data_IF_870632385325
#
_entry.id   IF_870632385325
#
_cell.length_a   1.000
_cell.length_b   1.000
_cell.length_c   1.000
_cell.angle_alpha   90.00
_cell.angle_beta   90.00
_cell.angle_gamma   90.00
#
_symmetry.space_group_name_H-M   'P 1'
#
loop_
_entity.id
_entity.type
_entity.pdbx_description
1 polymer ?
#
# COMPACT_ATOMS: atom_id res chain seq x y z
N UNK A 1 -18.75 -19.06 13.05
CA UNK A 1 -18.94 -17.13 13.52
C UNK A 1 -18.64 -16.56 12.51
N UNK A 2 -19.61 -15.67 11.67
CA UNK A 2 -19.13 -14.83 10.55
C UNK A 2 -19.27 -13.77 11.67
N UNK A 3 -17.62 -13.29 11.98
CA UNK A 3 -17.13 -12.02 12.79
C UNK A 3 -17.94 -10.70 11.94
N UNK A 4 -18.22 -9.62 12.44
CA UNK A 4 -18.48 -8.67 12.16
C UNK A 4 -17.73 -7.81 11.33
N UNK A 5 -17.16 -6.99 10.63
CA UNK A 5 -16.11 -5.79 10.20
C UNK A 5 -16.65 -5.00 9.44
N UNK A 6 -15.38 -3.80 9.86
CA UNK A 6 -15.95 -2.23 9.58
C UNK A 6 -14.91 -2.69 8.40
N UNK A 7 -15.18 -1.00 7.28
CA UNK A 7 -14.85 -1.03 5.99
C UNK A 7 -14.99 0.69 6.16
N UNK A 8 -13.84 1.21 6.37
CA UNK A 8 -14.01 2.97 6.21
C UNK A 8 -12.98 3.11 4.40
N UNK A 9 -13.75 3.46 4.06
CA UNK A 9 -13.11 4.45 2.80
C UNK A 9 -13.19 5.85 2.79
N UNK A 10 -12.36 6.92 2.52
CA UNK A 10 -12.33 8.01 3.34
C UNK A 10 -11.27 8.35 2.05
N UNK A 11 -12.07 9.86 1.28
CA UNK A 11 -11.73 10.73 0.31
C UNK A 11 -11.19 11.42 1.18
N UNK A 12 -9.66 11.53 1.30
CA UNK A 12 -8.60 12.13 1.88
C UNK A 12 -7.37 12.32 1.10
N UNK A 13 -6.17 12.86 1.76
CA UNK A 13 -4.80 12.51 1.30
C UNK A 13 -4.08 12.00 2.12
N UNK A 14 -3.41 10.88 1.65
CA UNK A 14 -2.54 9.99 2.39
C UNK A 14 -1.32 11.22 3.07
N UNK A 15 -1.04 11.59 2.44
CA UNK A 15 0.16 12.82 3.35
C UNK A 15 -0.53 13.66 4.20
N UNK A 16 -1.60 13.33 5.29
CA UNK A 16 -2.48 13.85 6.01
C UNK A 16 -3.45 12.37 6.61
N UNK A 17 -2.87 11.88 7.00
CA UNK A 17 -3.38 10.60 7.87
C UNK A 17 -3.59 10.79 9.45
N UNK A 18 -3.97 12.35 9.91
CA UNK A 18 -3.68 12.74 11.30
C UNK A 18 -5.65 12.22 11.82
N UNK A 19 -6.30 11.44 11.30
CA UNK A 19 -7.65 11.59 11.50
C UNK A 19 -7.65 9.83 11.90
N UNK A 20 -6.21 9.10 11.75
CA UNK A 20 -6.56 7.72 11.93
C UNK A 20 -5.64 7.82 13.33
N UNK A 21 -6.33 7.02 14.06
CA UNK A 21 -5.29 7.08 15.68
C UNK A 21 -4.14 5.97 15.31
N UNK A 22 -3.53 6.93 16.40
CA UNK A 22 -1.95 5.98 16.47
C UNK A 22 -2.55 4.68 17.08
N UNK A 23 -1.21 3.41 16.74
CA UNK A 23 -1.50 2.57 16.91
C UNK A 23 -2.66 1.68 17.31
N UNK A 24 -3.42 1.64 15.73
CA UNK A 24 -5.02 1.40 15.42
C UNK A 24 -4.49 0.26 14.18
N UNK A 25 -3.95 0.59 13.44
CA UNK A 25 -3.96 -0.33 12.48
C UNK A 25 -2.86 -1.48 12.73
N UNK A 26 -2.78 -2.62 12.21
CA UNK A 26 -2.03 -4.02 12.33
C UNK A 26 -1.43 -4.27 11.10
N UNK A 27 -1.98 -4.05 9.89
CA UNK A 27 -1.37 -4.09 8.67
C UNK A 27 -1.50 -2.84 7.65
N UNK A 28 -0.35 -2.67 7.18
CA UNK A 28 -0.50 -1.71 6.03
C UNK A 28 -0.43 -2.63 4.56
N UNK A 29 -0.82 -2.91 3.71
CA UNK A 29 -0.91 -3.11 1.77
C UNK A 29 -1.31 -2.51 1.16
N UNK A 30 0.09 -1.54 0.63
CA UNK A 30 -0.52 -0.71 -0.54
C UNK A 30 0.69 -0.49 -1.23
N UNK A 31 0.25 0.28 -2.86
CA UNK A 31 1.06 0.41 -3.66
C UNK A 31 1.07 2.17 -4.03
N UNK A 32 2.23 2.58 -3.98
CA UNK A 32 2.08 4.28 -4.20
C UNK A 32 2.46 4.47 -5.24
N UNK A 33 2.24 5.82 -5.95
CA UNK A 33 2.38 6.33 -7.42
C UNK A 33 3.60 5.82 -7.67
N UNK A 34 3.57 5.73 -8.83
CA UNK A 34 5.61 5.05 -9.37
C UNK A 34 5.85 6.62 -9.73
N UNK A 35 6.13 7.87 -9.39
CA UNK A 35 6.70 8.66 -9.71
C UNK A 35 5.70 9.75 -11.01
N UNK A 36 6.35 9.96 -11.98
CA UNK A 36 5.14 10.57 -13.50
C UNK A 36 5.12 9.51 -13.98
N UNK A 37 5.51 7.65 -14.04
CA UNK A 37 5.72 6.77 -14.96
C UNK A 37 3.92 6.53 -15.76
N UNK A 38 3.61 6.44 -14.54
CA UNK A 38 1.03 7.01 -14.81
C UNK A 38 0.89 8.27 -14.32
N UNK A 39 -0.04 8.95 -15.97
CA UNK A 39 -1.09 9.84 -15.20
C UNK A 39 -2.08 9.16 -15.00
N UNK A 40 -2.20 9.64 -13.55
CA UNK A 40 -3.83 9.62 -12.96
C UNK A 40 -4.90 10.36 -13.16
N UNK A 41 -5.85 10.20 -13.03
CA UNK A 41 -6.73 11.91 -13.55
C UNK A 41 -5.90 12.94 -13.11
N UNK A 42 -6.47 14.12 -13.96
CA UNK A 42 -5.86 15.42 -13.49
C UNK A 42 -6.50 15.85 -12.39
N UNK A 43 -5.80 15.58 -11.43
CA UNK A 43 -5.83 16.34 -10.24
C UNK A 43 -4.06 16.33 -9.60
N UNK A 44 -4.01 17.71 -9.52
CA UNK A 44 -2.77 18.36 -9.63
C UNK A 44 -1.83 17.94 -7.78
N UNK A 45 -2.87 17.52 -7.13
CA UNK A 45 -2.53 17.39 -5.96
C UNK A 45 -2.41 16.26 -5.36
N UNK A 46 -2.02 15.19 -6.62
CA UNK A 46 -1.94 13.39 -6.21
C UNK A 46 -0.29 13.55 -6.79
N UNK A 47 0.21 12.73 -5.68
CA UNK A 47 1.58 12.72 -5.41
C UNK A 47 2.51 12.27 -7.23
N UNK A 48 1.56 11.64 -7.77
CA UNK A 48 2.35 11.12 -9.51
C UNK A 48 2.24 12.57 -9.98
N UNK A 49 1.69 13.62 -9.62
CA UNK A 49 2.12 15.20 -10.67
C UNK A 49 3.41 15.77 -9.76
N UNK A 50 3.95 15.06 -9.44
CA UNK A 50 5.21 15.87 -8.32
C UNK A 50 6.44 15.61 -9.45
N UNK A 51 6.81 16.25 -10.23
CA UNK A 51 7.70 16.40 -11.61
C UNK A 51 9.26 16.22 -10.68
N UNK A 52 9.85 16.59 -10.07
CA UNK A 52 11.52 16.42 -9.39
C UNK A 52 11.26 14.78 -8.71
N UNK A 53 12.12 14.02 -8.52
CA UNK A 53 12.11 13.26 -7.78
C UNK A 53 12.48 13.04 -6.61
N UNK A 54 12.97 13.72 -6.04
CA UNK A 54 13.42 14.44 -4.85
C UNK A 54 12.47 14.78 -4.05
N UNK A 55 11.53 15.75 -4.30
CA UNK A 55 10.38 16.67 -3.90
C UNK A 55 9.39 15.12 -4.08
N UNK A 56 8.77 14.43 -5.08
CA UNK A 56 8.31 12.84 -5.03
C UNK A 56 9.05 12.39 -3.60
N UNK A 57 9.71 11.96 -3.58
CA UNK A 57 10.23 10.74 -2.73
C UNK A 57 10.29 11.95 -0.90
N UNK A 58 10.40 13.07 -0.90
CA UNK A 58 9.73 13.84 0.56
C UNK A 58 8.66 13.88 0.97
N UNK A 59 7.83 14.24 -0.42
CA UNK A 59 6.06 13.83 -0.04
C UNK A 59 5.58 12.35 0.15
N UNK A 60 6.16 11.68 -0.30
CA UNK A 60 6.21 10.06 -0.43
C UNK A 60 6.92 9.53 1.67
N UNK A 61 7.77 10.53 2.20
CA UNK A 61 7.89 10.16 3.51
C UNK A 61 7.56 10.69 4.27
N UNK A 62 6.15 11.30 3.84
CA UNK A 62 5.19 12.42 4.51
C UNK A 62 4.37 11.32 5.06
N UNK A 63 3.89 10.41 4.21
CA UNK A 63 2.92 9.11 4.30
C UNK A 63 3.15 7.94 5.29
N UNK A 64 4.97 7.66 4.73
CA UNK A 64 5.35 6.55 5.97
C UNK A 64 5.33 7.49 7.40
N UNK A 65 5.89 8.69 7.54
CA UNK A 65 5.73 8.32 8.77
C UNK A 65 4.33 8.83 9.74
N UNK A 66 3.33 8.86 8.64
CA UNK A 66 1.94 8.62 9.06
C UNK A 66 1.53 7.21 9.65
N UNK A 67 2.01 6.33 8.52
CA UNK A 67 2.10 5.18 8.44
C UNK A 67 2.78 4.36 10.06
N UNK A 68 4.10 5.03 9.90
CA UNK A 68 4.64 4.34 11.08
C UNK A 68 4.04 4.81 12.56
N UNK A 69 3.48 5.82 12.33
CA UNK A 69 2.40 6.27 13.67
C UNK A 69 1.07 5.52 14.09
N UNK A 70 0.30 4.59 13.03
CA UNK A 70 -0.66 4.59 12.69
C UNK A 70 -0.43 2.97 13.10
N UNK A 71 0.39 2.47 12.95
CA UNK A 71 0.74 0.76 13.19
C UNK A 71 1.13 0.60 14.63
N UNK A 72 0.68 -0.43 14.86
CA UNK A 72 1.22 -0.94 15.96
C UNK A 72 1.91 -1.36 16.10
N UNK A 73 2.57 -1.51 17.43
CA UNK A 73 4.02 -2.45 18.03
C UNK A 73 4.03 -3.81 17.08
N UNK A 74 5.31 -3.95 16.26
CA UNK A 74 4.97 -5.48 15.92
C UNK A 74 4.16 -5.37 14.38
N UNK A 75 3.62 -4.34 13.83
CA UNK A 75 2.81 -3.84 12.47
C UNK A 75 3.71 -3.72 11.32
N UNK A 76 3.04 -4.40 10.38
CA UNK A 76 3.64 -4.24 9.21
C UNK A 76 3.37 -3.42 7.96
N UNK A 77 4.48 -2.55 7.07
CA UNK A 77 4.21 -2.08 6.11
C UNK A 77 4.85 -2.78 4.67
N UNK A 78 3.59 -3.31 4.38
CA UNK A 78 3.79 -4.09 2.82
C UNK A 78 3.36 -3.03 1.91
N UNK A 79 4.52 -2.67 0.92
CA UNK A 79 4.64 -1.99 -0.25
C UNK A 79 4.98 -2.72 -1.79
N UNK A 80 4.02 -2.48 -2.06
CA UNK A 80 4.37 -3.03 -3.67
C UNK A 80 4.46 -2.02 -4.67
N UNK A 81 5.77 -2.20 -5.01
CA UNK A 81 6.24 -1.32 -5.98
C UNK A 81 7.22 -1.79 -6.78
N UNK A 82 7.72 -0.98 -8.28
CA UNK A 82 8.41 -1.25 -9.54
C UNK A 82 9.30 -0.08 -9.30
N UNK A 83 10.35 -0.12 -9.76
CA UNK A 83 11.04 0.85 -10.00
C UNK A 83 11.09 1.15 -11.51
N UNK A 84 11.18 2.91 -11.45
CA UNK A 84 11.00 3.75 -12.54
C UNK A 84 11.83 3.55 -13.78
N UNK A 85 11.51 2.89 -14.73
CA UNK A 85 12.53 3.30 -16.05
C UNK A 85 11.97 4.26 -16.82
N UNK A 86 13.00 5.03 -17.35
CA UNK A 86 12.61 6.74 -18.19
C UNK A 86 13.32 6.42 -18.86
N UNK A 87 12.72 6.61 -20.43
CA UNK A 87 13.32 6.33 -21.59
C UNK A 87 14.16 7.72 -21.80
N UNK A 88 14.90 7.48 -22.88
CA UNK A 88 16.19 8.19 -23.86
C UNK A 88 15.55 9.43 -24.31
N UNK A 89 14.22 9.29 -25.02
CA UNK A 89 13.60 10.60 -25.25
C UNK A 89 13.45 11.95 -24.10
N UNK A 90 13.40 11.38 -22.84
CA UNK A 90 13.04 12.25 -21.51
C UNK A 90 14.46 12.60 -21.07
N UNK A 91 15.31 12.13 -20.74
CA UNK A 91 16.62 12.36 -20.34
C UNK A 91 17.80 12.35 -20.84
N UNK A 92 17.76 11.86 -22.24
CA UNK A 92 19.05 12.17 -23.42
C UNK A 92 19.80 10.60 -23.44
N UNK A 93 19.37 9.77 -22.03
CA UNK A 93 19.78 8.58 -21.53
C UNK A 93 18.80 7.74 -20.90
N UNK A 94 19.09 6.18 -21.24
CA UNK A 94 17.89 5.47 -20.61
C UNK A 94 18.34 5.76 -18.83
N UNK A 95 17.50 5.74 -17.61
CA UNK A 95 18.07 6.05 -16.33
C UNK A 95 17.06 4.57 -15.98
N UNK A 96 16.91 4.72 -14.68
CA UNK A 96 16.61 3.60 -13.73
C UNK A 96 16.50 4.32 -12.31
N UNK A 97 15.52 4.55 -12.01
CA UNK A 97 15.39 5.36 -10.30
C UNK A 97 15.05 4.35 -9.73
N UNK A 98 15.68 3.48 -8.63
CA UNK A 98 15.62 2.52 -7.89
C UNK A 98 14.69 2.51 -6.39
N UNK A 99 13.27 3.42 -6.94
CA UNK A 99 12.16 3.81 -5.87
C UNK A 99 12.06 2.91 -4.63
N UNK A 100 12.07 1.36 -4.74
CA UNK A 100 12.36 0.17 -3.95
C UNK A 100 13.32 0.76 -3.22
N UNK A 101 14.34 1.22 -3.68
CA UNK A 101 15.81 0.90 -2.53
C UNK A 101 15.68 2.62 -1.17
N UNK A 102 15.22 3.27 -2.42
CA UNK A 102 15.03 4.82 -1.97
C UNK A 102 13.71 4.65 -0.76
N UNK A 103 12.72 4.16 -0.94
CA UNK A 103 11.34 3.51 -0.44
C UNK A 103 12.26 2.99 1.07
N UNK A 104 12.95 1.58 1.04
CA UNK A 104 13.96 0.75 1.97
C UNK A 104 14.68 1.47 2.92
N UNK A 105 15.20 2.89 2.66
CA UNK A 105 16.33 4.10 3.01
C UNK A 105 15.66 4.79 3.92
N UNK A 106 14.36 5.39 3.36
CA UNK A 106 13.19 6.68 4.02
C UNK A 106 12.75 5.92 5.04
N UNK A 107 11.97 4.58 5.48
CA UNK A 107 11.73 3.62 6.13
C UNK A 107 12.55 3.31 7.24
N UNK A 108 13.56 2.72 6.85
CA UNK A 108 14.69 2.85 7.88
C UNK A 108 15.43 4.65 8.93
N UNK A 109 15.27 5.61 7.78
CA UNK A 109 15.30 6.29 8.65
C UNK A 109 14.29 7.04 9.45
N UNK A 110 12.78 6.51 9.40
CA UNK A 110 12.11 6.90 10.25
C UNK A 110 11.79 5.75 10.92
N UNK A 111 12.60 4.73 11.43
CA UNK A 111 12.65 3.73 12.16
C UNK A 111 12.06 2.63 11.84
N UNK A 112 11.65 2.16 11.07
CA UNK A 112 11.10 0.74 11.01
C UNK A 112 12.29 -0.28 10.31
N UNK A 113 12.18 -1.64 10.48
CA UNK A 113 12.87 -2.55 10.36
C UNK A 113 12.57 -3.26 8.86
N UNK A 114 14.04 -3.16 8.38
CA UNK A 114 13.83 -3.72 6.76
C UNK A 114 13.58 -4.81 7.01
N UNK A 115 12.59 -5.85 6.78
CA UNK A 115 12.81 -7.67 6.24
C UNK A 115 13.08 -7.70 5.08
N UNK A 116 13.22 -8.58 4.54
CA UNK A 116 13.05 -9.58 3.24
C UNK A 116 12.59 -9.35 2.68
N UNK A 117 12.11 -9.10 1.15
CA UNK A 117 10.72 -8.36 0.43
C UNK A 117 10.68 -9.97 -0.58
N UNK A 118 9.41 -9.71 -0.84
CA UNK A 118 9.50 -10.58 -2.06
C UNK A 118 9.36 -10.16 -3.66
N UNK A 119 9.90 -10.65 -4.31
CA UNK A 119 9.87 -10.41 -6.04
C UNK A 119 8.76 -11.22 -6.93
N UNK A 120 7.88 -10.02 -7.15
CA UNK A 120 7.00 -10.39 -7.76
C UNK A 120 7.16 -10.45 -9.26
N UNK A 121 7.28 -11.42 -10.00
CA UNK A 121 7.17 -11.20 -11.52
C UNK A 121 6.56 -11.95 -12.27
N UNK A 122 6.03 -10.65 -13.20
CA UNK A 122 4.70 -10.29 -13.56
C UNK A 122 4.96 -10.73 -14.88
N UNK A 123 4.62 -12.38 -15.00
CA UNK A 123 4.80 -13.23 -16.48
C UNK A 123 3.99 -12.34 -18.14
N UNK A 124 2.72 -11.55 -17.47
CA UNK A 124 2.19 -11.52 -18.51
C UNK A 124 2.79 -10.23 -19.29
N UNK A 125 2.97 -8.91 -18.34
CA UNK A 125 3.63 -7.70 -18.87
C UNK A 125 5.00 -7.85 -20.11
N UNK A 126 6.47 -8.72 -19.66
CA UNK A 126 7.08 -9.05 -20.72
C UNK A 126 6.75 -9.66 -22.10
N UNK A 127 5.74 -10.03 -21.98
CA UNK A 127 5.33 -10.27 -23.24
C UNK A 127 4.33 -9.32 -24.31
N UNK A 128 3.30 -8.67 -23.63
CA UNK A 128 2.64 -7.74 -24.03
C UNK A 128 3.58 -6.10 -23.93
N UNK A 129 4.65 -5.70 -23.68
CA UNK A 129 5.70 -4.85 -24.02
C UNK A 129 6.59 -4.99 -25.56
N UNK A 130 6.33 -6.45 -25.51
CA UNK A 130 7.13 -6.64 -26.33
C UNK A 130 6.17 -7.08 -27.86
N UNK A 131 5.00 -7.30 -27.72
CA UNK A 131 3.84 -7.26 -28.55
C UNK A 131 3.71 -5.84 -29.20
N UNK A 132 3.34 -5.17 -28.19
CA UNK A 132 2.88 -3.83 -28.33
C UNK A 132 3.68 -2.55 -29.15
N UNK A 133 5.04 -3.12 -29.98
CA UNK A 133 5.99 -2.47 -30.80
C UNK A 133 6.90 -1.76 -30.08
N UNK A 134 7.40 -2.04 -28.75
CA UNK A 134 8.91 -2.12 -28.41
C UNK A 134 9.22 -2.94 -28.29
N UNK A 135 9.90 -3.69 -29.80
CA UNK A 135 9.97 -4.65 -30.06
C UNK A 135 11.68 -5.23 -29.44
N UNK A 136 12.17 -3.78 -29.23
CA UNK A 136 14.34 -4.39 -29.09
C UNK A 136 13.93 -3.02 -27.61
N UNK A 137 14.37 -3.58 -26.96
CA UNK A 137 15.15 -2.48 -25.79
C UNK A 137 16.49 -2.34 -26.25
N UNK A 138 16.92 -1.65 -27.69
CA UNK A 138 18.28 -1.60 -28.08
C UNK A 138 18.74 -2.09 -29.02
N UNK A 139 20.01 -2.62 -29.49
CA UNK A 139 19.75 -3.18 -30.41
C UNK A 139 19.84 -4.62 -30.64
N UNK A 140 18.55 -5.48 -31.07
CA UNK A 140 19.05 -7.08 -30.66
C UNK A 140 20.21 -8.02 -31.16
N UNK A 141 20.34 -8.91 -30.40
CA UNK A 141 22.10 -9.64 -30.25
C UNK A 141 23.17 -8.79 -30.07
N UNK A 142 23.13 -7.37 -30.21
CA UNK A 142 24.65 -6.64 -29.65
C UNK A 142 24.33 -6.48 -28.64
N UNK A 143 26.04 -6.28 -28.33
CA UNK A 143 25.79 -6.16 -26.57
C UNK A 143 25.51 -5.05 -26.51
N UNK A 144 25.26 -4.37 -25.24
CA UNK A 144 24.96 -3.51 -24.79
C UNK A 144 22.80 -2.94 -24.49
N UNK A 145 22.25 -4.12 -24.56
CA UNK A 145 20.86 -3.57 -24.92
C UNK A 145 20.71 -4.02 -23.25
N UNK A 146 19.46 -3.17 -23.30
CA UNK A 146 18.28 -2.84 -22.19
C UNK A 146 17.95 -3.99 -21.45
N UNK A 147 17.97 -4.58 -20.00
CA UNK A 147 17.20 -5.49 -19.41
C UNK A 147 15.89 -4.38 -18.82
N UNK A 148 14.71 -5.53 -19.56
CA UNK A 148 13.35 -5.53 -19.56
C UNK A 148 13.16 -5.32 -18.13
N UNK A 149 12.04 -4.63 -16.93
CA UNK A 149 11.48 -4.61 -16.08
C UNK A 149 10.84 -5.29 -16.20
N UNK A 150 10.99 -6.56 -15.63
CA UNK A 150 9.55 -7.92 -15.58
C UNK A 150 8.70 -8.20 -14.04
N UNK A 151 9.58 -7.18 -13.13
CA UNK A 151 9.79 -7.74 -11.64
C UNK A 151 9.54 -6.44 -10.73
N UNK A 152 8.30 -6.51 -9.75
CA UNK A 152 8.01 -5.58 -9.17
C UNK A 152 8.87 -5.94 -7.44
N UNK A 153 8.65 -5.15 -6.44
CA UNK A 153 9.16 -5.35 -5.47
C UNK A 153 7.94 -5.64 -4.11
N UNK A 154 8.17 -6.19 -3.46
CA UNK A 154 6.66 -6.38 -2.53
C UNK A 154 7.76 -6.43 -0.73
N UNK A 155 8.28 -5.12 -0.78
CA UNK A 155 8.67 -4.31 0.37
C UNK A 155 8.22 -4.86 1.40
N UNK A 156 9.21 -5.48 2.69
CA UNK A 156 8.49 -5.72 4.26
C UNK A 156 8.92 -4.85 5.20
N UNK A 157 8.12 -3.97 5.65
CA UNK A 157 8.99 -2.71 6.50
C UNK A 157 8.08 -3.74 7.95
N UNK A 158 8.97 -3.32 9.09
CA UNK A 158 7.95 -3.52 10.35
C UNK A 158 8.63 -2.43 11.57
N UNK A 159 7.59 -1.75 11.81
CA UNK A 159 7.72 -1.14 13.26
C UNK A 159 8.06 -1.76 14.46
N UNK A 160 9.13 -1.44 14.91
CA UNK A 160 9.58 -2.20 16.26
C UNK A 160 8.68 -2.16 17.40
N UNK A 161 8.94 -2.75 18.52
CA UNK A 161 8.14 -3.13 19.51
C UNK A 161 7.38 -4.45 19.32
N UNK A 162 7.55 -5.22 20.29
CA UNK A 162 7.15 -6.85 20.63
C UNK A 162 6.15 -7.25 19.96
N UNK A 163 6.09 -8.55 19.82
CA UNK A 163 5.54 -9.55 18.89
C UNK A 163 4.14 -9.16 19.32
N UNK A 164 3.11 -8.90 18.41
CA UNK A 164 1.57 -8.87 18.67
C UNK A 164 1.07 -10.64 19.55
N UNK A 165 0.07 -10.30 20.24
CA UNK A 165 -0.08 -11.73 21.45
C UNK A 165 -1.90 -11.86 20.46
N UNK A 166 -2.28 -12.68 19.68
CA UNK A 166 -3.32 -12.75 19.13
C UNK A 166 -4.22 -13.84 20.13
N UNK A 167 -5.59 -13.77 20.49
CA UNK A 167 -6.09 -14.56 20.90
C UNK A 167 -5.71 -16.05 20.23
N UNK A 168 -6.27 -17.05 20.91
CA UNK A 168 -6.53 -18.61 20.58
C UNK A 168 -7.65 -18.32 19.35
N UNK A 169 -8.45 -18.70 19.67
CA UNK A 169 -9.68 -17.95 18.29
C UNK A 169 -8.97 -17.31 17.44
N UNK A 170 -8.66 -16.05 17.50
CA UNK A 170 -7.69 -15.49 15.97
C UNK A 170 -6.65 -16.24 15.34
N UNK A 171 -6.11 -16.98 16.56
CA UNK A 171 -4.41 -17.88 15.80
C UNK A 171 -5.37 -19.11 14.92
N UNK A 172 -6.45 -19.50 16.13
CA UNK A 172 -6.89 -21.02 14.85
C UNK A 172 -8.03 -20.54 13.60
N UNK A 173 -8.39 -19.07 13.74
CA UNK A 173 -9.12 -19.06 12.43
C UNK A 173 -8.61 -18.10 11.63
N UNK A 174 -6.91 -17.53 11.61
CA UNK A 174 -6.01 -16.87 10.77
C UNK A 174 -5.37 -18.21 10.44
N UNK A 175 -4.88 -19.45 10.41
CA UNK A 175 -4.48 -20.23 10.19
C UNK A 175 -4.32 -20.43 8.56
N UNK A 176 -2.80 -20.81 8.25
CA UNK A 176 -2.78 -21.31 6.47
C UNK A 176 -3.02 -22.48 6.83
N UNK A 177 -3.34 -23.07 5.54
CA UNK A 177 -3.21 -24.76 5.13
C UNK A 177 -1.71 -24.73 4.72
N UNK A 178 -1.00 -25.90 4.82
CA UNK A 178 0.38 -26.59 4.88
C UNK A 178 0.73 -25.69 3.37
N UNK A 179 -0.15 -26.19 2.66
CA UNK A 179 -0.12 -25.53 0.97
C UNK A 179 0.07 -24.02 0.48
N UNK A 180 -0.85 -23.18 1.42
CA UNK A 180 -0.84 -21.83 0.91
C UNK A 180 0.58 -21.83 1.89
N UNK A 181 1.05 -22.00 2.60
CA UNK A 181 2.19 -21.92 3.62
C UNK A 181 3.67 -22.19 2.53
N UNK A 182 3.36 -23.18 2.49
CA UNK A 182 4.47 -23.73 1.34
C UNK A 182 4.93 -22.82 -0.09
N UNK A 183 3.70 -22.00 -0.27
CA UNK A 183 3.47 -21.93 -1.79
C UNK A 183 4.29 -20.17 -1.46
N UNK A 184 3.49 -19.67 -0.56
CA UNK A 184 3.02 -17.98 -0.12
C UNK A 184 4.33 -17.84 0.38
N UNK A 185 5.08 -18.46 1.24
CA UNK A 185 6.50 -17.90 2.18
C UNK A 185 8.13 -18.23 1.33
N UNK A 186 7.35 -18.18 -0.19
CA UNK A 186 9.28 -17.92 -1.17
C UNK A 186 9.05 -16.23 -1.32
N UNK A 187 10.70 -16.58 -1.50
CA UNK A 187 10.89 -15.11 -1.86
C UNK A 187 10.42 -14.80 -3.32
N UNK A 188 9.98 -15.66 -4.36
CA UNK A 188 9.24 -15.27 -5.70
C UNK A 188 8.14 -16.25 -6.12
N UNK A 189 7.16 -14.76 -6.58
CA UNK A 189 6.13 -14.87 -6.69
C UNK A 189 5.91 -14.83 -7.94
N UNK A 190 5.27 -15.67 -8.53
CA UNK A 190 4.73 -15.95 -10.13
C UNK A 190 3.11 -15.61 -10.40
N UNK A 191 2.54 -14.42 -10.01
CA UNK A 191 1.52 -14.05 -10.55
C UNK A 191 0.95 -13.36 -11.79
N UNK A 192 0.18 -13.25 -12.61
CA UNK A 192 -0.16 -12.45 -13.42
C UNK A 192 -1.13 -11.43 -13.23
N UNK A 193 -0.36 -10.27 -13.65
CA UNK A 193 -0.71 -8.66 -13.66
C UNK A 193 -2.05 -8.91 -13.78
N UNK A 194 -3.04 -7.51 -13.06
CA UNK A 194 -4.06 -7.44 -12.84
C UNK A 194 -4.84 -6.53 -13.98
N UNK A 195 -5.68 -6.79 -15.14
CA UNK A 195 -6.21 -6.15 -16.04
C UNK A 195 -6.14 -4.28 -15.97
N UNK A 196 -5.56 -3.88 -16.79
CA UNK A 196 -5.75 -2.18 -16.60
C UNK A 196 -7.02 -1.31 -16.86
N UNK A 197 -7.37 -2.05 -17.49
CA UNK A 197 -8.89 -1.24 -18.38
C UNK A 197 -9.46 -0.49 -17.12
N UNK A 198 -9.49 -0.46 -16.08
CA UNK A 198 -10.56 0.48 -15.41
C UNK A 198 -9.53 1.05 -14.31
N UNK A 199 -8.29 0.43 -13.87
CA UNK A 199 -7.42 1.34 -12.55
C UNK A 199 -5.90 1.36 -13.43
N UNK A 200 -5.28 2.55 -13.73
CA UNK A 200 -4.07 2.07 -14.75
C UNK A 200 -2.64 1.77 -13.88
N UNK A 201 -2.74 1.14 -12.23
CA UNK A 201 -1.76 0.63 -11.60
C UNK A 201 -2.40 -0.42 -10.63
N UNK A 202 -3.35 -1.25 -11.92
CA UNK A 202 -4.00 -2.43 -10.05
C UNK A 202 -3.27 -3.52 -9.86
N UNK A 203 -3.11 -4.39 -8.67
CA UNK A 203 -2.48 -5.13 -8.04
C UNK A 203 -3.67 -6.16 -8.34
N UNK A 204 -3.47 -7.78 -8.29
CA UNK A 204 -4.20 -8.65 -8.38
C UNK A 204 -5.02 -9.09 -6.90
N UNK A 205 -6.01 -9.15 -6.85
CA UNK A 205 -6.95 -9.61 -6.04
C UNK A 205 -6.20 -10.24 -5.36
N UNK A 206 -5.56 -11.66 -5.95
CA UNK A 206 -4.99 -12.89 -5.48
C UNK A 206 -3.88 -12.35 -4.28
N UNK A 207 -3.01 -11.77 -4.60
CA UNK A 207 -1.86 -10.72 -4.12
C UNK A 207 -2.13 -9.89 -2.96
N UNK A 208 -3.49 -9.08 -2.86
CA UNK A 208 -3.94 -8.61 -1.65
C UNK A 208 -3.92 -9.76 -0.78
N UNK A 209 -4.43 -10.90 -0.93
CA UNK A 209 -5.18 -11.70 -0.21
C UNK A 209 -4.38 -12.71 0.44
N UNK A 210 -3.42 -12.78 -0.29
CA UNK A 210 -2.22 -13.38 0.18
C UNK A 210 -1.69 -12.77 1.27
N UNK A 211 -1.35 -11.48 0.92
CA UNK A 211 -0.12 -10.74 1.95
C UNK A 211 -1.37 -10.55 3.07
N UNK A 212 -2.58 -10.07 2.90
CA UNK A 212 -3.24 -9.90 4.59
C UNK A 212 -3.76 -11.38 4.98
N UNK A 213 -3.65 -12.66 4.24
CA UNK A 213 -3.52 -13.54 4.85
C UNK A 213 -2.36 -14.13 5.93
N UNK A 214 -1.25 -13.71 5.11
CA UNK A 214 0.30 -13.86 5.55
C UNK A 214 0.93 -13.04 6.71
N UNK A 215 -0.15 -11.90 7.01
CA UNK A 215 0.92 -10.59 8.10
C UNK A 215 -0.29 -10.41 8.53
N UNK A 216 -1.75 -10.96 8.86
CA UNK A 216 -2.65 -10.36 9.80
C UNK A 216 -3.80 -11.43 10.44
N UNK A 217 -4.32 -10.98 11.51
CA UNK A 217 -5.18 -11.73 11.90
C UNK A 217 -7.04 -11.53 11.56
N UNK A 218 -7.60 -12.32 11.63
CA UNK A 218 -9.02 -12.56 11.58
C UNK A 218 -9.14 -10.85 12.35
N UNK A 219 -10.34 -10.16 12.10
CA UNK A 219 -10.40 -9.04 13.49
C UNK A 219 -9.41 -7.87 13.42
N UNK A 220 -8.01 -8.14 12.76
CA UNK A 220 -7.37 -7.06 12.50
C UNK A 220 -7.56 -5.73 11.38
N UNK A 221 -7.22 -4.66 11.12
CA UNK A 221 -7.49 -3.52 10.92
C UNK A 221 -6.41 -3.22 9.84
N UNK A 222 -6.68 -3.24 8.71
CA UNK A 222 -5.59 -3.20 7.17
C UNK A 222 -5.76 -2.04 6.80
N UNK A 223 -4.78 -1.13 6.50
CA UNK A 223 -4.86 0.30 5.96
C UNK A 223 -4.29 -0.05 4.33
N UNK A 224 -4.37 0.34 3.30
CA UNK A 224 -4.26 1.49 2.30
C UNK A 224 -4.29 2.52 2.07
N UNK A 225 -3.26 3.08 2.11
CA UNK A 225 -3.23 5.16 2.09
C UNK A 225 -3.34 5.33 0.13
N UNK A 226 -3.01 4.22 -0.46
CA UNK A 226 -3.40 4.60 -1.93
C UNK A 226 -4.10 3.84 -2.34
N UNK A 227 -5.47 3.52 -2.11
CA UNK A 227 -6.48 2.84 -2.01
C UNK A 227 -7.16 2.25 -3.40
N UNK A 228 -6.93 3.76 -4.36
CA UNK A 228 -7.34 3.21 -5.94
C UNK A 228 -8.87 2.59 -6.18
N UNK A 229 -8.94 1.36 -6.42
CA UNK A 229 -10.20 0.71 -6.73
C UNK A 229 -10.41 -0.18 -5.60
N UNK A 230 -9.87 -0.23 -4.51
CA UNK A 230 -10.35 -0.60 -3.36
C UNK A 230 -9.84 -2.46 -3.08
N UNK A 231 -8.89 -2.61 -3.88
CA UNK A 231 -8.57 -4.46 -3.89
C UNK A 231 -7.70 -4.95 -2.81
N UNK A 232 -7.02 -3.71 -2.28
CA UNK A 232 -6.59 -4.28 -0.48
C UNK A 232 -8.12 -4.47 0.63
N UNK A 233 -8.83 -3.15 0.63
CA UNK A 233 -10.13 -3.59 1.41
C UNK A 233 -10.86 -4.81 0.73
N UNK A 234 -11.21 -5.26 -0.64
CA UNK A 234 -11.91 -6.06 -0.49
C UNK A 234 -11.14 -7.52 0.02
N UNK A 235 -9.84 -7.74 -0.17
CA UNK A 235 -8.98 -8.82 0.32
C UNK A 235 -9.19 -8.80 1.70
N UNK A 236 -9.36 -7.71 2.80
CA UNK A 236 -9.58 -7.98 3.81
C UNK A 236 -10.54 -8.09 4.24
N UNK A 237 -11.87 -7.44 3.88
CA UNK A 237 -13.54 -8.26 3.79
C UNK A 237 -13.53 -9.83 3.78
N UNK A 238 -13.28 -10.31 2.28
CA UNK A 238 -13.23 -11.59 1.97
C UNK A 238 -12.69 -12.20 3.31
N UNK A 239 -11.65 -11.84 4.00
CA UNK A 239 -10.60 -12.24 4.90
C UNK A 239 -11.25 -12.57 6.52
N UNK A 240 -12.34 -11.76 6.96
CA UNK A 240 -12.72 -11.16 7.87
C UNK A 240 -11.46 -10.31 8.66
N UNK A 241 -10.93 -9.57 8.03
CA UNK A 241 -10.23 -8.16 8.56
C UNK A 241 -11.20 -7.01 8.36
N UNK A 242 -10.96 -6.10 9.27
CA UNK A 242 -11.17 -4.63 9.22
C UNK A 242 -10.59 -3.95 8.28
N UNK A 243 -11.25 -3.17 7.46
CA UNK A 243 -9.79 -1.74 6.30
C UNK A 243 -10.60 -0.45 6.79
N UNK A 244 -9.12 0.13 6.36
CA UNK A 244 -9.52 1.73 6.18
C UNK A 244 -8.63 2.00 4.58
N UNK A 245 -9.57 2.35 3.85
CA UNK A 245 -8.78 2.56 2.46
C UNK A 245 -8.70 4.47 2.59
N UNK A 246 -7.90 4.60 2.07
CA UNK A 246 -7.59 6.40 1.64
C UNK A 246 -7.67 6.62 0.16
N UNK A 247 -8.30 8.03 -0.48
CA UNK A 247 -8.14 8.30 -1.69
C UNK A 247 -8.24 9.40 -1.99
N UNK A 248 -7.32 10.09 -2.77
CA UNK A 248 -7.45 11.65 -3.36
C UNK A 248 -8.27 11.67 -4.07
N UNK A 249 -8.31 11.00 -5.11
CA UNK A 249 -9.81 10.75 -6.68
C UNK A 249 -10.78 10.50 -5.66
N UNK A 250 -11.47 11.68 -6.15
CA UNK A 250 -13.43 11.14 -5.85
C UNK A 250 -13.84 10.14 -6.89
N UNK A 251 -13.28 10.01 -7.98
CA UNK A 251 -13.45 9.04 -9.27
C UNK A 251 -13.17 7.64 -8.42
N UNK A 252 -12.18 7.50 -8.18
CA UNK A 252 -11.34 6.45 -7.66
C UNK A 252 -12.27 5.81 -6.62
N UNK A 253 -12.49 6.74 -5.47
CA UNK A 253 -13.17 5.96 -4.74
C UNK A 253 -14.52 6.21 -4.60
N UNK A 254 -15.56 6.77 -5.38
CA UNK A 254 -16.72 5.69 -6.51
C UNK A 254 -16.33 4.45 -6.89
N UNK A 255 -14.88 3.83 -7.75
CA UNK A 255 -14.78 2.66 -7.84
C UNK A 255 -14.82 1.85 -6.48
N UNK A 256 -13.85 2.38 -5.79
CA UNK A 256 -13.99 1.07 -4.51
C UNK A 256 -14.98 1.10 -3.40
N UNK A 257 -16.19 2.28 -3.85
CA UNK A 257 -17.22 2.13 -2.80
C UNK A 257 -18.05 1.03 -3.40
N UNK A 258 -18.12 0.72 -5.28
CA UNK A 258 -19.08 0.35 -5.70
C UNK A 258 -18.52 -1.11 -5.62
N UNK A 259 -17.09 -1.53 -6.06
CA UNK A 259 -16.73 -2.10 -5.81
C UNK A 259 -16.85 -3.49 -4.46
N UNK A 260 -16.48 -2.62 -3.05
CA UNK A 260 -16.75 -3.05 -1.79
C UNK A 260 -18.34 -3.22 -1.38
N UNK A 261 -19.21 -2.56 -2.24
CA UNK A 261 -20.99 -2.79 -2.64
C UNK A 261 -20.78 -4.35 -2.76
N UNK A 262 -20.59 -4.24 -4.11
CA UNK A 262 -20.86 -5.69 -4.77
C UNK A 262 -20.20 -6.81 -3.94
N UNK A 263 -18.97 -6.86 -3.18
CA UNK A 263 -18.83 -7.91 -2.27
C UNK A 263 -19.94 -7.96 -1.19
N UNK A 264 -20.20 -6.84 -0.13
CA UNK A 264 -21.20 -6.63 0.60
C UNK A 264 -22.79 -7.24 0.92
N UNK A 265 -22.95 -6.77 -0.64
CA UNK A 265 -24.15 -7.49 -0.82
C UNK A 265 -25.02 -8.79 -0.95
N UNK A 266 -24.15 -9.35 -0.18
CA UNK A 266 -24.23 -11.31 0.43
C UNK A 266 -25.02 -11.09 1.25
N UNK A 267 -26.77 -11.59 1.46
CA UNK A 267 -27.92 -11.12 2.62
C UNK A 267 -27.21 -12.14 4.02
N UNK A 268 -25.89 -12.65 3.69
CA UNK A 268 -25.16 -13.22 5.27
C UNK A 268 -24.15 -12.33 5.49
N UNK A 269 -23.69 -11.03 5.02
CA UNK A 269 -22.70 -10.92 5.47
C UNK A 269 -23.21 -9.29 6.25
N UNK A 270 -22.32 -9.48 7.49
CA UNK A 270 -22.30 -8.75 8.34
C UNK A 270 -21.21 -7.35 8.70
N UNK A 271 -21.07 -6.95 7.22
CA UNK A 271 -20.37 -5.75 7.35
C UNK A 271 -20.83 -4.56 7.53
N UNK A 272 -20.19 -3.74 7.96
CA UNK A 272 -20.26 -2.53 8.12
C UNK A 272 -19.74 -1.49 7.21
N UNK A 273 -19.80 -0.79 6.27
CA UNK A 273 -18.83 0.51 5.31
C UNK A 273 -19.31 1.95 5.57
N UNK A 274 -18.27 2.82 6.01
CA UNK A 274 -18.41 3.70 6.54
C UNK A 274 -17.67 4.75 5.39
N UNK A 275 -18.41 5.79 4.58
CA UNK A 275 -17.81 6.84 3.63
C UNK A 275 -17.49 8.01 4.19
N UNK A 276 -16.62 8.39 4.16
CA UNK A 276 -16.06 9.46 4.56
C UNK A 276 -15.46 10.72 3.93
N UNK A 277 -15.70 12.09 4.27
CA UNK A 277 -14.60 13.04 3.52
C UNK A 277 -14.18 13.62 4.41
N UNK A 278 -12.44 13.77 4.12
CA UNK A 278 -11.72 14.46 4.89
C UNK A 278 -11.50 15.88 4.34
N UNK A 279 -12.05 16.84 5.09
CA UNK A 279 -12.10 18.74 4.75
C UNK A 279 -10.66 19.08 5.43
N UNK A 280 -10.24 20.03 4.74
CA UNK A 280 -8.77 20.61 5.53
C UNK A 280 -9.49 21.03 6.54
N UNK A 281 -10.41 21.61 7.30
CA UNK A 281 -10.79 22.03 8.51
C UNK A 281 -11.14 21.28 9.38
N UNK A 282 -11.08 19.60 9.07
CA UNK A 282 -11.13 18.55 10.14
C UNK A 282 -9.74 18.20 10.51
N UNK A 283 -8.91 18.51 9.44
CA UNK A 283 -7.58 18.02 9.79
C UNK A 283 -6.84 18.82 10.46
N UNK A 284 -7.59 20.16 10.39
CA UNK A 284 -6.78 21.38 11.16
C UNK A 284 -7.12 20.87 12.93
N UNK A 285 -8.21 21.22 12.76
CA UNK A 285 -9.43 20.69 14.19
C UNK A 285 -8.09 19.45 14.97
N UNK A 286 -7.93 18.32 14.11
CA UNK A 286 -7.07 17.01 15.11
C UNK A 286 -5.72 17.38 14.95
N UNK A 287 -5.33 18.40 14.39
CA UNK A 287 -3.88 18.85 15.10
C UNK A 287 -3.91 19.55 15.91
N UNK A 288 -5.07 20.48 16.17
CA UNK A 288 -5.03 21.59 17.48
C UNK A 288 -5.41 20.43 18.26
N UNK A 289 -5.97 19.47 18.26
CA UNK A 289 -6.28 18.77 19.90
C UNK A 289 -4.65 17.48 20.04
N UNK A 290 -4.43 17.52 19.10
CA UNK A 290 -2.98 16.71 19.22
C UNK A 290 -2.17 17.64 19.93
N UNK A 291 -1.50 18.80 19.16
CA UNK A 291 -0.91 20.22 20.20
C UNK A 291 -1.11 20.31 21.54
N UNK A 292 -2.62 19.93 21.55
CA UNK A 292 -3.11 20.62 23.44
C UNK A 292 -2.72 19.59 24.04
N UNK A 293 -2.38 18.02 23.38
CA UNK A 293 -1.73 16.91 24.57
C UNK A 293 -0.37 16.68 24.33
N UNK A 294 0.28 17.92 23.44
CA UNK A 294 1.90 17.40 23.76
C UNK A 294 2.56 18.46 24.60
N UNK A 295 1.69 19.42 24.78
CA UNK A 295 2.27 20.83 25.84
C UNK A 295 1.85 20.40 27.36
N UNK A 296 1.92 19.36 27.73
CA UNK A 296 2.11 19.06 29.30
C UNK A 296 3.61 19.07 30.18
N UNK A 297 4.43 19.63 30.07
CA UNK A 297 5.74 18.99 30.51
C UNK A 297 5.87 18.26 32.05
N UNK A 298 6.65 17.14 31.88
CA UNK A 298 6.81 16.54 33.05
C UNK A 298 7.04 17.44 34.43
N UNK A 299 6.28 17.06 35.93
CA UNK A 299 6.64 17.88 36.47
C UNK A 299 8.30 17.10 37.01
N UNK A 300 9.15 18.02 36.85
CA UNK A 300 10.35 17.97 37.85
C UNK A 300 10.04 17.48 39.19
N UNK A 301 10.28 16.31 39.70
CA UNK A 301 10.23 15.61 41.21
C UNK A 301 11.92 16.66 41.63
N UNK A 302 11.99 17.45 42.29
CA UNK A 302 12.67 18.16 42.87
C UNK A 302 12.97 17.23 43.93
N UNK A 303 14.02 16.37 44.10
CA UNK A 303 14.68 15.77 45.77
C UNK A 303 16.44 16.07 45.54
#
# INVERSE_FOLDING_TARGET
>A
MTHSTLHRLINGDARELSFIDAESVHLVVTSPPYWNLKRYNENPDQLGHVQDYESFLAELEKVWRHVFRILVPGGRLVCVVGDVCVARRNFGRHLVFPLHADICVICRRIGFDNLNPILWHKIANATYEVANGSKFLGKPYEPNAIIKNDMEFILMQRKPGGYRKPTQEQRETSKLSKEEFDRWFQQIWNITGASTKHHPAPFPLELATRLVRMFSFVGDTVLDPFCGSGTTMVAAFRTGRNSIGVEIDPEYCRMAARYLKAETTHLFSKAELVFERVTAERACMVREHQALYEVRPAKKKLE
#
